data_IF_823940354726
#
_entry.id   IF_823940354726
#
_cell.length_a   1.000
_cell.length_b   1.000
_cell.length_c   1.000
_cell.angle_alpha   90.00
_cell.angle_beta   90.00
_cell.angle_gamma   90.00
#
_symmetry.space_group_name_H-M   'P 1'
#
loop_
_entity.id
_entity.type
_entity.pdbx_description
1 polymer ?
#
# COMPACT_ATOMS: atom_id res chain seq x y z
N UNK A 1 3.81 -19.58 10.93
CA UNK A 1 3.47 -18.34 11.60
C UNK A 1 3.48 -17.70 10.09
N UNK A 2 2.57 -16.71 9.65
CA UNK A 2 2.41 -16.13 9.05
C UNK A 2 3.44 -14.26 9.19
N UNK A 3 3.95 -13.56 8.16
CA UNK A 3 4.08 -12.50 8.36
C UNK A 3 3.31 -11.29 7.53
N UNK A 4 2.80 -10.34 7.84
CA UNK A 4 2.43 -9.45 7.16
C UNK A 4 2.62 -7.83 7.15
N UNK A 5 3.43 -7.15 6.36
CA UNK A 5 4.14 -5.85 6.00
C UNK A 5 3.38 -5.30 5.31
N UNK A 6 3.29 -4.00 5.81
CA UNK A 6 2.13 -2.56 5.52
C UNK A 6 3.88 -1.60 4.87
N UNK A 7 4.09 -0.91 3.82
CA UNK A 7 4.91 0.00 3.68
C UNK A 7 3.93 1.61 3.25
N UNK A 8 3.98 2.33 3.74
CA UNK A 8 3.73 3.63 3.46
C UNK A 8 4.96 4.60 3.14
N UNK A 9 5.51 4.29 2.34
CA UNK A 9 6.68 4.94 1.68
C UNK A 9 7.30 5.26 0.67
N UNK A 10 7.91 6.35 0.39
CA UNK A 10 7.75 7.30 -0.43
C UNK A 10 9.40 6.51 -0.72
N UNK A 11 9.39 5.98 -2.05
CA UNK A 11 10.88 5.77 -2.62
C UNK A 11 11.52 6.72 -3.22
N UNK A 12 11.07 7.90 -3.71
CA UNK A 12 11.02 9.12 -4.46
C UNK A 12 12.25 10.09 -3.79
N UNK A 13 12.91 10.10 -2.58
CA UNK A 13 13.69 11.01 -1.64
C UNK A 13 13.15 12.30 -1.98
N UNK A 14 12.01 12.28 -2.13
CA UNK A 14 11.15 13.44 -1.87
C UNK A 14 10.09 13.65 -0.13
N UNK A 15 10.26 14.72 0.38
CA UNK A 15 9.36 15.07 0.93
C UNK A 15 7.65 15.04 0.98
N UNK A 16 6.93 14.87 1.76
CA UNK A 16 5.79 15.22 1.82
C UNK A 16 5.32 16.61 0.74
N UNK A 17 6.12 17.12 1.03
CA UNK A 17 6.13 18.58 0.85
C UNK A 17 6.71 19.23 -0.91
N UNK A 18 6.98 17.71 -1.54
CA UNK A 18 7.45 18.22 -2.83
C UNK A 18 9.29 18.50 -2.42
N UNK A 19 10.11 18.73 -1.40
CA UNK A 19 10.98 19.29 -1.42
C UNK A 19 12.19 17.55 -1.80
N UNK A 20 12.88 17.68 -2.36
CA UNK A 20 13.84 17.07 -1.97
C UNK A 20 14.67 17.16 -1.19
N UNK A 21 14.70 15.88 0.03
CA UNK A 21 16.21 15.65 0.82
C UNK A 21 16.99 16.08 0.68
N UNK A 22 17.88 15.76 -0.35
CA UNK A 22 19.16 16.04 -0.46
C UNK A 22 19.08 16.67 -2.14
N UNK A 23 19.13 17.77 -2.99
CA UNK A 23 19.54 18.31 -4.26
C UNK A 23 20.86 17.36 -5.00
N UNK A 24 21.41 16.75 -4.59
CA UNK A 24 22.08 15.97 -5.55
C UNK A 24 22.40 14.17 -5.31
N UNK A 25 21.21 13.66 -4.37
CA UNK A 25 21.06 12.16 -4.38
C UNK A 25 20.37 11.41 -5.34
N UNK A 26 20.71 10.95 -6.37
CA UNK A 26 19.86 9.93 -7.61
C UNK A 26 19.21 9.31 -6.25
N UNK A 27 17.59 8.64 -6.31
CA UNK A 27 16.65 8.24 -5.59
C UNK A 27 17.57 6.73 -5.98
N UNK A 28 17.82 5.90 -4.73
CA UNK A 28 18.29 4.67 -4.83
C UNK A 28 17.30 3.52 -4.78
N UNK A 29 16.93 3.44 -6.20
CA UNK A 29 15.65 2.14 -6.66
C UNK A 29 16.48 0.83 -5.78
N UNK A 30 15.96 0.45 -4.46
CA UNK A 30 16.13 -0.89 -3.89
C UNK A 30 15.04 -1.50 -4.78
N UNK A 31 15.60 -2.47 -5.81
CA UNK A 31 14.72 -3.44 -6.58
C UNK A 31 14.76 -4.73 -5.75
N UNK A 32 14.01 -5.64 -4.93
CA UNK A 32 14.10 -6.74 -4.21
C UNK A 32 14.50 -7.80 -5.39
N UNK A 33 15.22 -8.31 -4.81
CA UNK A 33 15.76 -9.81 -6.18
C UNK A 33 14.68 -10.62 -5.56
N UNK A 34 13.63 -10.57 -6.65
CA UNK A 34 11.89 -11.54 -6.40
C UNK A 34 12.70 -13.00 -6.16
N UNK A 35 13.81 -13.75 -6.08
CA UNK A 35 14.15 -14.78 -5.98
C UNK A 35 14.17 -14.91 -4.58
N UNK A 36 14.82 -13.87 -3.69
CA UNK A 36 15.34 -14.25 -2.40
C UNK A 36 13.52 -13.57 -1.07
N UNK A 37 12.84 -13.27 -2.08
CA UNK A 37 12.05 -12.46 -1.34
C UNK A 37 10.60 -13.81 -1.25
N UNK A 38 11.03 -15.15 -2.19
CA UNK A 38 9.99 -16.52 -1.57
C UNK A 38 9.97 -16.87 -0.36
N UNK A 39 9.65 -15.65 0.88
CA UNK A 39 9.23 -16.55 2.00
C UNK A 39 8.23 -16.99 1.77
N UNK A 40 7.61 -18.23 2.10
CA UNK A 40 6.22 -18.72 1.55
C UNK A 40 5.42 -18.13 2.86
N UNK A 41 5.49 -17.50 3.45
CA UNK A 41 4.48 -16.85 5.03
C UNK A 41 4.91 -15.60 4.81
N UNK A 42 5.13 -14.93 4.08
CA UNK A 42 5.76 -13.37 4.03
C UNK A 42 4.63 -12.47 2.73
N UNK A 43 3.73 -11.99 3.24
CA UNK A 43 3.20 -10.78 2.47
C UNK A 43 3.53 -9.40 3.14
N UNK A 44 3.38 -8.26 1.49
CA UNK A 44 3.61 -7.54 1.95
C UNK A 44 3.04 -6.44 0.71
N UNK A 45 2.33 -5.86 1.49
CA UNK A 45 1.32 -4.42 0.84
C UNK A 45 2.30 -2.99 0.40
N UNK A 46 2.40 -2.61 -0.40
CA UNK A 46 3.11 -1.30 -0.47
C UNK A 46 2.03 -0.64 -1.33
N UNK A 47 2.61 0.89 -0.37
CA UNK A 47 1.72 1.88 -1.14
C UNK A 47 1.32 2.52 -2.13
N UNK A 48 2.70 2.02 -3.18
CA UNK A 48 2.65 2.72 -4.78
C UNK A 48 3.82 1.73 -5.11
N UNK A 49 3.95 2.00 -6.86
CA UNK A 49 4.88 1.31 -7.47
C UNK A 49 6.45 1.81 -6.75
N UNK A 50 7.33 1.35 -7.62
CA UNK A 50 8.64 1.83 -7.43
C UNK A 50 9.16 3.54 -7.65
N UNK A 51 8.35 3.18 -9.26
CA UNK A 51 8.10 5.11 -9.33
C UNK A 51 7.15 5.93 -9.06
N UNK A 52 6.30 6.09 -8.36
CA UNK A 52 5.30 6.40 -7.89
C UNK A 52 5.47 6.87 -6.78
N UNK A 53 5.01 8.23 -6.30
CA UNK A 53 4.85 9.27 -4.58
C UNK A 53 3.35 8.94 -3.96
N UNK A 54 3.97 8.51 -2.70
CA UNK A 54 2.92 8.26 -1.97
C UNK A 54 2.21 9.89 -1.65
N UNK A 55 0.69 9.84 -1.79
CA UNK A 55 0.30 11.33 -1.59
C UNK A 55 -0.17 10.87 -0.11
N UNK A 56 -1.00 12.40 0.04
CA UNK A 56 -1.81 12.65 1.61
C UNK A 56 -3.19 13.24 1.81
N UNK A 57 -4.09 12.77 2.67
CA UNK A 57 -5.20 13.23 2.62
C UNK A 57 -5.26 14.10 3.77
N UNK A 58 -5.17 15.68 3.25
CA UNK A 58 -5.00 16.63 4.43
C UNK A 58 -6.09 16.70 5.42
N UNK A 59 -7.29 16.54 5.02
CA UNK A 59 -8.62 16.55 6.06
C UNK A 59 -7.98 15.32 7.07
N UNK A 60 -7.62 14.33 7.03
CA UNK A 60 -7.47 13.41 7.70
C UNK A 60 -6.22 13.21 8.35
N UNK A 61 -5.19 13.87 8.04
CA UNK A 61 -3.53 14.10 8.82
C UNK A 61 -3.09 12.75 8.59
N UNK A 62 -3.26 11.73 7.20
CA UNK A 62 -2.86 10.41 7.35
C UNK A 62 -2.52 10.47 5.51
N UNK A 63 -1.42 9.50 5.45
CA UNK A 63 -1.50 9.19 4.07
C UNK A 63 -2.52 8.57 3.44
N UNK A 64 -2.85 8.60 2.12
CA UNK A 64 -3.76 7.91 1.51
C UNK A 64 -4.24 6.36 1.60
N UNK A 65 -2.63 5.91 1.50
CA UNK A 65 -2.71 4.48 1.42
C UNK A 65 -3.12 3.88 3.05
N UNK A 66 -2.41 4.50 3.94
CA UNK A 66 -2.58 3.90 5.63
C UNK A 66 -4.10 4.40 5.98
N UNK A 67 -4.76 5.80 5.30
CA UNK A 67 -6.14 5.98 5.25
C UNK A 67 -7.24 5.07 4.81
N UNK A 68 -6.88 4.76 3.70
CA UNK A 68 -7.93 3.23 3.02
C UNK A 68 -7.53 1.71 3.71
N UNK A 69 -6.05 1.61 4.41
CA UNK A 69 -5.61 0.46 4.84
C UNK A 69 -6.16 0.18 6.30
N UNK A 70 -6.87 1.49 7.11
CA UNK A 70 -7.37 1.68 8.30
C UNK A 70 -8.82 1.05 7.80
N UNK A 71 -9.72 1.97 7.14
CA UNK A 71 -10.49 1.73 6.45
C UNK A 71 -11.27 0.30 5.69
N UNK A 72 -10.49 -0.23 5.13
CA UNK A 72 -10.53 -1.94 4.67
C UNK A 72 -10.31 -2.60 5.66
N UNK A 73 -9.38 -2.73 6.52
CA UNK A 73 -9.33 -3.45 7.50
C UNK A 73 -10.81 -3.45 8.69
N UNK A 74 -11.35 -1.87 8.62
CA UNK A 74 -12.10 -2.20 9.90
C UNK A 74 -13.28 -2.68 8.90
N UNK A 75 -13.58 -3.23 8.29
CA UNK A 75 -14.11 -3.62 6.91
C UNK A 75 -14.96 -3.43 5.82
N UNK A 76 -14.50 -2.68 5.22
CA UNK A 76 -14.87 -2.32 3.79
C UNK A 76 -14.33 -2.83 2.90
N UNK A 77 -13.01 -3.75 3.00
CA UNK A 77 -12.71 -4.23 1.92
C UNK A 77 -13.17 -5.69 1.95
N UNK A 78 -14.24 -6.27 2.96
CA UNK A 78 -14.93 -7.34 3.10
C UNK A 78 -16.02 -7.35 1.86
N UNK A 79 -15.28 -7.62 0.35
CA UNK A 79 -16.54 -7.74 -1.03
C UNK A 79 -17.30 -8.93 -0.79
N UNK A 80 -17.07 -10.06 -0.21
CA UNK A 80 -18.22 -10.78 -0.30
C UNK A 80 -19.05 -11.35 0.83
N UNK A 81 -18.76 -10.05 2.21
CA UNK A 81 -19.60 -10.42 3.47
C UNK A 81 -19.38 -11.72 4.44
N UNK A 82 -18.61 -12.14 3.94
CA UNK A 82 -18.46 -13.08 5.20
C UNK A 82 -17.15 -13.11 6.47
N UNK A 83 -17.31 -11.94 6.83
CA UNK A 83 -16.60 -11.33 7.67
C UNK A 83 -14.79 -11.58 8.35
N UNK A 84 -14.49 -11.97 7.08
CA UNK A 84 -12.87 -11.69 6.50
C UNK A 84 -12.81 -11.02 5.67
N UNK A 85 -11.39 -10.66 5.83
CA UNK A 85 -10.55 -10.00 4.77
C UNK A 85 -9.56 -11.09 4.29
N UNK A 86 -9.19 -11.42 3.30
CA UNK A 86 -8.11 -12.09 2.55
C UNK A 86 -7.22 -10.84 2.14
N UNK A 87 -6.25 -11.59 1.71
CA UNK A 87 -5.00 -10.51 1.08
C UNK A 87 -5.84 -9.58 0.09
N UNK A 88 -6.21 -10.75 -0.79
CA UNK A 88 -6.85 -10.42 -1.81
C UNK A 88 -7.87 -9.25 -2.36
N UNK A 89 -8.82 -9.52 -1.22
CA UNK A 89 -10.33 -8.35 -0.78
C UNK A 89 -9.16 -6.78 -0.64
N UNK A 90 -8.16 -6.72 0.05
CA UNK A 90 -7.78 -5.84 0.58
C UNK A 90 -7.18 -5.22 -0.33
N UNK A 91 -6.12 -5.97 -1.07
CA UNK A 91 -5.18 -5.49 -2.56
C UNK A 91 -6.61 -5.01 -3.37
N UNK A 92 -7.28 -5.40 -3.40
CA UNK A 92 -8.37 -4.97 -4.69
C UNK A 92 -9.12 -3.46 -4.50
N UNK A 93 -9.35 -4.06 -3.07
CA UNK A 93 -10.43 -2.31 -2.04
C UNK A 93 -8.93 -1.16 -1.87
N UNK A 94 -8.08 -1.32 -1.80
CA UNK A 94 -6.87 -0.72 -1.88
C UNK A 94 -6.39 0.30 -3.37
N UNK A 95 -6.45 -0.61 -4.07
CA UNK A 95 -6.27 -0.25 -5.74
C UNK A 95 -7.48 0.70 -6.29
N UNK A 96 -8.57 0.20 -6.01
CA UNK A 96 -9.94 0.96 -6.26
C UNK A 96 -9.93 2.44 -5.34
N UNK A 97 -9.36 2.61 -4.06
CA UNK A 97 -9.41 3.39 -3.60
C UNK A 97 -8.44 5.06 -3.72
N UNK A 98 -7.66 3.94 -3.53
CA UNK A 98 -5.99 4.83 -3.43
C UNK A 98 -5.68 5.10 -4.28
N UNK A 99 -5.73 5.05 -6.33
CA UNK A 99 -5.57 5.25 -7.44
C UNK A 99 -6.64 5.93 -7.92
N UNK A 100 -8.13 5.81 -6.66
CA UNK A 100 -9.15 7.20 -7.51
C UNK A 100 -8.91 8.44 -6.92
N UNK A 101 -8.11 7.58 -5.28
CA UNK A 101 -7.81 9.48 -4.57
C UNK A 101 -6.75 10.32 -5.15
N UNK A 102 -6.01 9.45 -5.59
CA UNK A 102 -4.30 10.34 -5.95
C UNK A 102 -4.57 10.49 -7.03
N UNK A 103 -5.59 10.04 -8.03
CA UNK A 103 -6.27 10.79 -9.78
C UNK A 103 -6.99 11.67 -9.31
N UNK A 104 -7.51 12.36 -8.30
CA UNK A 104 -8.35 13.55 -7.81
C UNK A 104 -6.99 14.67 -7.40
N UNK A 105 -5.88 14.43 -6.95
CA UNK A 105 -4.73 14.80 -6.68
C UNK A 105 -3.77 15.42 -7.70
N UNK A 106 -4.18 14.63 -9.18
CA UNK A 106 -3.16 14.88 -10.46
C UNK A 106 -1.54 13.91 -10.55
N UNK A 107 -1.99 12.73 -9.22
CA UNK A 107 -1.00 11.82 -9.02
C UNK A 107 -1.29 10.06 -9.19
N UNK A 108 -0.31 9.61 -9.70
CA UNK A 108 -0.30 8.27 -9.67
C UNK A 108 0.02 7.52 -8.63
N UNK A 109 -0.85 6.56 -7.98
CA UNK A 109 -0.47 6.11 -6.85
C UNK A 109 -1.50 4.24 -7.34
N UNK A 110 -0.28 3.46 -6.92
CA UNK A 110 -0.96 2.15 -7.34
C UNK A 110 -0.55 1.17 -6.16
N UNK A 111 -1.33 0.99 -5.28
CA UNK A 111 -0.86 -0.12 -3.92
C UNK A 111 -0.79 -1.65 -4.72
N UNK A 112 0.41 -1.98 -4.74
CA UNK A 112 0.65 -3.71 -4.45
C UNK A 112 0.82 -4.38 -3.60
N UNK A 113 0.51 -5.65 -3.92
CA UNK A 113 0.50 -6.95 -3.39
C UNK A 113 1.73 -7.86 -3.70
N UNK A 114 2.51 -8.32 -2.50
CA UNK A 114 3.80 -9.44 -2.70
C UNK A 114 3.15 -10.57 -1.55
N UNK A 115 2.56 -12.08 -2.27
CA UNK A 115 2.17 -12.72 -1.50
C UNK A 115 0.97 -13.25 -1.70
N UNK A 116 0.26 -14.71 -1.07
CA UNK A 116 -0.79 -15.06 -1.34
C UNK A 116 -2.15 -14.46 -1.52
N UNK A 117 -2.87 -14.38 -2.47
CA UNK A 117 -4.24 -13.22 -2.31
C UNK A 117 -5.09 -14.14 -1.80
N UNK A 118 -5.29 -15.38 -1.36
CA UNK A 118 -6.20 -16.24 -0.66
C UNK A 118 -6.05 -15.72 1.28
N UNK A 119 -4.89 -15.72 0.86
CA UNK A 119 -4.40 -15.97 2.74
C UNK A 119 -5.68 -14.90 3.90
N UNK A 120 -6.42 -15.59 4.19
CA UNK A 120 -7.17 -14.98 5.62
C UNK A 120 -5.85 -13.37 6.48
N UNK A 121 -6.33 -12.42 5.85
CA UNK A 121 -5.51 -11.47 6.48
C UNK A 121 -6.16 -11.58 8.38
N UNK A 122 -7.21 -11.03 8.51
CA UNK A 122 -8.27 -10.86 9.32
C UNK A 122 -9.93 -11.40 9.76
N UNK A 123 -10.21 -11.61 10.65
CA UNK A 123 -11.75 -11.80 10.49
C UNK A 123 -12.45 -10.54 12.09
N UNK A 124 -13.13 -10.52 11.99
CA UNK A 124 -14.20 -9.89 12.42
C UNK A 124 -15.76 -9.92 13.04
N UNK A 125 -16.47 -9.93 13.84
CA UNK A 125 -17.32 -9.91 14.21
C UNK A 125 -18.87 -8.66 13.98
#
# INVERSE_FOLDING_TARGET
KSITMFFDTCYSGQTRNERMLIEKLKPIIIVPDEKEMLLDNLTIFSASEFDQVSGSIEEAQHGIFSYYLMKGLEGEADGNQDNQITNGELIVYLKTKVSKEAFTQNREQDPTLTGEAVQVLTRYQ
#
